data_IF_337879106486
#
_entry.id   IF_337879106486
#
_cell.length_a   1.000
_cell.length_b   1.000
_cell.length_c   1.000
_cell.angle_alpha   90.00
_cell.angle_beta   90.00
_cell.angle_gamma   90.00
#
_symmetry.space_group_name_H-M   'P 1'
#
loop_
_entity.id
_entity.type
_entity.pdbx_description
1 polymer ?
#
# COMPACT_ATOMS: atom_id res chain seq x y z
N UNK A 1 -16.12 -11.75 7.08
CA UNK A 1 -14.95 -11.54 6.71
C UNK A 1 -13.56 -11.16 7.93
N UNK A 2 -12.72 -11.72 8.46
CA UNK A 2 -11.76 -11.12 9.43
C UNK A 2 -11.40 -9.22 8.87
N UNK A 3 -11.60 -8.59 9.95
CA UNK A 3 -10.75 -7.17 9.80
C UNK A 3 -9.19 -7.32 9.61
N UNK A 4 -8.50 -7.09 8.66
CA UNK A 4 -6.97 -6.94 8.37
C UNK A 4 -6.46 -5.68 9.11
N UNK A 5 -7.05 -4.22 8.64
CA UNK A 5 -6.99 -3.30 9.12
C UNK A 5 -7.93 -2.63 10.38
N UNK A 6 -7.84 -2.04 11.08
CA UNK A 6 -9.27 -0.81 11.46
C UNK A 6 -8.48 0.45 11.87
N UNK A 7 -9.04 1.04 11.64
CA UNK A 7 -8.72 2.75 12.00
C UNK A 7 -9.71 3.33 12.70
N UNK A 8 -9.40 4.10 13.85
CA UNK A 8 -10.53 4.91 14.47
C UNK A 8 -9.86 5.89 14.98
N UNK A 9 -10.42 7.28 14.33
CA UNK A 9 -10.51 9.07 14.86
C UNK A 9 -9.24 8.77 14.76
N UNK A 10 -8.14 8.34 13.40
CA UNK A 10 -6.74 8.94 13.56
C UNK A 10 -6.16 10.52 13.28
N UNK A 11 -5.84 11.09 14.03
CA UNK A 11 -5.13 12.31 14.36
C UNK A 11 -3.69 11.98 13.70
N UNK A 12 -3.14 12.55 13.21
CA UNK A 12 -1.79 12.70 12.93
C UNK A 12 -1.22 14.37 12.50
N UNK A 13 -0.06 14.88 13.69
CA UNK A 13 0.21 15.96 13.29
C UNK A 13 2.23 16.20 12.77
N UNK A 14 2.56 16.59 11.87
CA UNK A 14 3.88 17.37 12.07
C UNK A 14 4.32 18.46 12.14
N UNK A 15 4.95 18.65 13.26
CA UNK A 15 5.31 19.92 13.40
C UNK A 15 3.44 20.75 14.08
N UNK A 16 3.43 22.23 13.39
CA UNK A 16 1.87 22.87 13.51
C UNK A 16 1.13 21.92 13.06
N UNK A 17 1.21 21.12 11.89
CA UNK A 17 0.64 21.37 10.66
C UNK A 17 -0.29 19.43 11.25
N UNK A 18 -1.66 20.00 11.01
CA UNK A 18 -2.17 18.36 10.85
C UNK A 18 -2.51 17.99 9.89
N UNK A 19 -2.17 16.41 9.73
CA UNK A 19 -2.11 16.32 8.24
C UNK A 19 -3.10 15.02 8.18
N UNK A 20 -3.52 14.50 9.40
CA UNK A 20 -4.67 13.52 9.19
C UNK A 20 -5.62 14.27 10.32
N UNK A 21 -7.13 14.02 10.05
CA UNK A 21 -8.16 14.88 10.28
C UNK A 21 -9.18 13.67 10.59
N UNK A 22 -8.95 12.54 12.11
CA UNK A 22 -10.21 12.20 12.35
C UNK A 22 -10.46 11.05 11.25
N UNK A 23 -9.64 10.47 10.96
CA UNK A 23 -9.90 9.11 9.88
C UNK A 23 -10.15 7.91 10.76
N UNK A 24 -10.95 7.22 9.97
CA UNK A 24 -11.77 6.25 10.60
C UNK A 24 -11.80 5.12 9.32
N UNK A 25 -11.59 3.87 9.82
CA UNK A 25 -11.93 2.91 8.27
C UNK A 25 -11.56 1.20 8.38
N UNK A 26 -12.05 0.71 7.63
CA UNK A 26 -11.91 -0.73 7.89
C UNK A 26 -11.57 -1.37 6.50
N UNK A 27 -10.23 -2.45 6.72
CA UNK A 27 -9.85 -3.24 5.52
C UNK A 27 -10.14 -4.26 5.80
N UNK A 28 -11.02 -5.03 4.96
CA UNK A 28 -11.66 -6.67 5.31
C UNK A 28 -10.13 -7.39 4.66
N UNK A 29 -9.96 -8.34 5.53
CA UNK A 29 -8.81 -9.81 4.93
C UNK A 29 -9.11 -10.59 3.98
N UNK A 30 -7.80 -10.51 2.64
CA UNK A 30 -7.30 -11.23 1.97
C UNK A 30 -8.24 -10.16 0.78
N UNK A 31 -8.24 -9.20 0.41
CA UNK A 31 -8.80 -8.13 -0.64
C UNK A 31 -7.75 -7.29 -1.07
N UNK A 32 -7.82 -6.42 -2.03
CA UNK A 32 -7.04 -5.43 -2.30
C UNK A 32 -7.51 -4.46 -2.50
N UNK A 33 -7.56 -3.21 -1.46
CA UNK A 33 -7.66 -1.85 -1.34
C UNK A 33 -6.77 -0.92 -1.53
N UNK A 34 -7.48 -0.36 -2.56
CA UNK A 34 -6.79 1.13 -3.03
C UNK A 34 -6.95 2.15 -2.10
N UNK A 35 -5.92 2.78 -1.80
CA UNK A 35 -5.62 3.85 -1.32
C UNK A 35 -5.38 5.60 -2.00
N UNK A 36 -6.10 5.99 -2.64
CA UNK A 36 -6.45 7.05 -3.70
C UNK A 36 -6.30 8.59 -3.07
N UNK A 37 -5.59 9.59 -4.17
CA UNK A 37 -5.81 10.98 -3.66
C UNK A 37 -4.82 11.62 -4.44
N UNK A 38 -4.35 12.97 -4.21
CA UNK A 38 -3.34 13.81 -4.34
C UNK A 38 -2.01 13.58 -4.29
N UNK A 39 -1.08 13.88 -4.64
CA UNK A 39 -0.13 14.53 -4.04
C UNK A 39 -0.29 15.01 -2.85
N UNK A 40 0.49 14.49 -1.28
CA UNK A 40 0.10 15.67 -0.41
C UNK A 40 -0.99 15.00 0.35
N UNK A 41 -1.97 14.50 -0.32
CA UNK A 41 -3.41 14.38 1.11
C UNK A 41 -3.40 13.69 1.83
N UNK A 42 -2.23 12.66 2.26
CA UNK A 42 -2.00 12.16 3.75
C UNK A 42 -1.85 10.68 3.44
N UNK A 43 -1.87 9.78 1.94
CA UNK A 43 -1.75 8.99 1.77
C UNK A 43 -0.40 8.26 2.71
N UNK A 44 0.72 8.40 2.51
CA UNK A 44 2.06 7.97 2.87
C UNK A 44 1.94 8.09 4.65
N UNK A 45 1.24 9.11 5.19
CA UNK A 45 1.45 9.32 6.57
C UNK A 45 0.11 8.18 6.72
N UNK A 46 -1.05 7.99 6.50
CA UNK A 46 -1.91 7.10 6.62
C UNK A 46 -1.07 5.75 6.84
N UNK A 47 -0.29 5.28 5.64
CA UNK A 47 0.42 3.97 5.65
C UNK A 47 1.53 3.88 6.41
N UNK A 48 2.01 4.88 6.58
CA UNK A 48 2.95 5.10 7.92
C UNK A 48 2.46 4.94 9.24
N UNK A 49 1.27 5.16 9.17
CA UNK A 49 0.56 4.94 10.63
C UNK A 49 -0.06 3.93 10.78
N UNK A 50 -0.09 3.09 9.91
CA UNK A 50 -0.59 1.37 9.81
C UNK A 50 0.41 0.58 9.90
N UNK A 51 1.42 0.76 9.82
CA UNK A 51 2.79 -0.30 9.82
C UNK A 51 3.13 0.21 10.71
N UNK A 52 2.97 1.55 11.48
CA UNK A 52 3.57 1.90 13.15
C UNK A 52 4.24 2.79 12.92
N UNK A 53 5.38 3.32 11.99
CA UNK A 53 6.71 4.03 12.33
C UNK A 53 6.22 5.47 12.06
N UNK A 54 5.07 5.66 12.33
CA UNK A 54 4.54 7.51 12.27
C UNK A 54 3.98 7.87 13.65
N UNK A 55 4.66 8.59 14.27
CA UNK A 55 3.80 9.26 15.96
C UNK A 55 2.16 9.71 15.31
N UNK A 56 1.36 9.32 16.51
CA UNK A 56 -0.32 9.38 16.09
C UNK A 56 -0.68 10.28 17.32
N UNK A 57 -1.24 11.60 17.12
CA UNK A 57 -1.66 12.35 18.19
C UNK A 57 -2.96 11.53 18.93
N UNK A 58 -3.57 11.63 18.28
CA UNK A 58 -4.93 10.43 18.66
C UNK A 58 -5.65 9.73 17.75
N UNK A 59 -6.58 8.56 18.82
CA UNK A 59 -7.24 7.60 17.29
C UNK A 59 -6.72 6.37 18.00
N UNK A 60 -7.27 5.54 17.56
CA UNK A 60 -6.30 3.82 17.22
C UNK A 60 -6.48 3.27 15.86
N UNK A 61 -4.93 2.30 15.86
CA UNK A 61 -5.19 1.68 14.63
C UNK A 61 -4.62 0.39 15.16
N UNK A 62 -5.42 -0.96 15.09
CA UNK A 62 -5.38 -2.27 14.92
C UNK A 62 -5.27 -3.03 13.50
N UNK A 63 -3.98 -3.66 13.65
CA UNK A 63 -3.36 -4.33 12.34
C UNK A 63 -3.38 -6.06 12.55
N UNK A 64 -4.16 -6.74 12.04
CA UNK A 64 -4.00 -8.22 12.14
C UNK A 64 -4.64 -8.80 13.57
N UNK A 65 -5.82 -7.85 14.63
CA UNK A 65 -5.73 -8.09 15.76
C UNK A 65 -4.41 -7.37 16.42
N UNK A 66 -3.60 -6.44 16.17
CA UNK A 66 -2.71 -6.01 17.31
C UNK A 66 -2.53 -4.81 16.81
N UNK A 67 -2.13 -3.61 17.99
CA UNK A 67 -1.96 -2.29 17.87
C UNK A 67 -1.41 -1.67 16.77
N UNK A 68 -0.75 -1.49 15.74
CA UNK A 68 -0.34 -0.79 15.12
C UNK A 68 1.41 -0.91 15.92
N UNK A 69 2.66 -1.19 14.50
CA UNK A 69 3.96 -1.42 14.99
C UNK A 69 3.91 -2.05 16.31
N UNK A 70 3.28 -3.53 16.90
CA UNK A 70 3.30 -4.23 17.56
C UNK A 70 4.92 -5.26 17.37
N UNK A 71 5.55 -5.71 18.09
CA UNK A 71 6.68 -6.66 17.68
C UNK A 71 6.04 -7.95 17.15
N UNK A 72 4.60 -8.30 17.53
CA UNK A 72 4.53 -9.10 16.57
C UNK A 72 3.94 -9.44 15.13
N UNK A 73 4.07 -8.02 14.69
CA UNK A 73 3.20 -7.70 13.77
C UNK A 73 4.72 -7.95 12.54
N UNK A 74 5.86 -7.88 13.19
CA UNK A 74 6.80 -7.93 12.06
C UNK A 74 7.31 -8.82 10.85
N UNK A 75 6.85 -10.01 11.32
CA UNK A 75 6.64 -10.90 10.22
C UNK A 75 5.61 -11.07 9.51
N UNK A 76 4.44 -10.29 10.05
CA UNK A 76 3.08 -10.73 9.64
C UNK A 76 2.34 -9.81 7.77
N UNK A 77 3.86 -8.25 7.73
CA UNK A 77 3.62 -7.14 7.47
C UNK A 77 4.84 -6.79 6.52
N UNK A 78 4.55 -6.99 5.54
CA UNK A 78 5.56 -6.57 4.70
C UNK A 78 5.12 -4.83 3.77
N UNK A 79 6.36 -4.14 4.07
CA UNK A 79 6.14 -2.64 3.61
C UNK A 79 7.05 -2.33 2.95
N UNK A 80 6.45 -1.56 1.23
CA UNK A 80 6.96 -1.45 0.49
C UNK A 80 6.82 0.87 0.54
N UNK A 81 7.85 0.96 0.75
CA UNK A 81 7.95 2.57 0.54
C UNK A 81 8.44 2.86 -0.67
N UNK A 82 7.74 4.50 -1.16
CA UNK A 82 7.47 5.23 -2.11
C UNK A 82 9.26 5.22 -2.33
N UNK A 83 10.20 5.45 -1.36
CA UNK A 83 11.60 5.09 -2.51
C UNK A 83 12.06 4.08 -2.01
N UNK A 84 12.79 3.10 -2.98
CA UNK A 84 13.22 1.40 -2.69
C UNK A 84 14.00 1.07 -1.85
N UNK A 85 13.62 0.70 -0.81
CA UNK A 85 14.33 0.13 0.81
C UNK A 85 14.91 -0.73 0.33
N UNK A 86 15.74 -0.66 -0.57
CA UNK A 86 17.23 -1.81 -0.61
C UNK A 86 18.36 -1.61 -0.32
N UNK A 87 19.17 -1.91 -0.53
CA UNK A 87 21.08 -1.88 -0.19
C UNK A 87 21.47 -2.03 -2.06
N UNK A 88 21.92 -0.56 -2.19
CA UNK A 88 22.64 -0.45 -3.41
C UNK A 88 23.53 -1.34 -3.95
N UNK A 89 24.78 -1.54 -3.15
CA UNK A 89 25.82 -2.28 -2.61
C UNK A 89 26.06 -3.53 -2.35
N UNK A 90 24.46 -3.92 -2.23
CA UNK A 90 24.00 -5.29 -2.64
C UNK A 90 23.07 -5.93 -3.81
N UNK A 91 23.48 -7.40 -4.56
CA UNK A 91 22.82 -7.91 -5.16
C UNK A 91 21.28 -8.01 -4.70
N UNK A 92 19.98 -8.10 -5.77
CA UNK A 92 18.67 -8.01 -5.64
C UNK A 92 18.74 -9.68 -4.79
N UNK A 93 19.26 -10.61 -5.08
CA UNK A 93 19.51 -12.07 -4.24
C UNK A 93 20.10 -11.54 -3.01
N UNK A 94 21.17 -11.06 -2.73
CA UNK A 94 21.66 -10.54 -1.59
C UNK A 94 20.81 -9.48 -0.60
N UNK A 95 20.10 -9.18 -1.23
CA UNK A 95 18.87 -8.20 -0.80
C UNK A 95 17.72 -9.13 -0.17
N UNK A 96 17.48 -9.62 -1.08
CA UNK A 96 16.64 -10.84 -0.76
C UNK A 96 16.92 -11.90 0.55
N UNK A 97 18.00 -12.31 0.55
CA UNK A 97 18.43 -13.23 1.44
C UNK A 97 18.50 -12.21 2.98
N UNK A 98 18.94 -11.47 2.76
CA UNK A 98 19.24 -10.54 4.10
C UNK A 98 17.67 -10.37 4.83
N UNK A 99 16.57 -9.69 4.05
CA UNK A 99 15.54 -9.71 4.41
C UNK A 99 14.93 -11.20 4.95
N UNK A 100 14.94 -12.38 4.72
CA UNK A 100 14.70 -13.62 4.68
C UNK A 100 15.45 -14.22 6.07
N UNK A 101 16.60 -13.98 6.18
CA UNK A 101 17.48 -13.99 7.66
C UNK A 101 16.63 -13.20 8.52
N UNK A 102 16.65 -12.09 8.51
CA UNK A 102 15.55 -11.16 9.32
C UNK A 102 14.59 -11.90 9.95
N UNK A 103 13.98 -12.52 9.16
CA UNK A 103 12.54 -13.15 9.09
C UNK A 103 12.41 -14.63 10.13
N UNK A 104 13.65 -15.40 10.12
CA UNK A 104 14.38 -16.61 10.54
C UNK A 104 14.07 -17.42 9.62
N UNK A 105 14.10 -16.91 8.30
CA UNK A 105 13.02 -18.39 7.28
C UNK A 105 14.28 -19.13 7.39
N UNK A 106 13.81 -21.01 7.87
CA UNK A 106 14.73 -22.00 7.35
C UNK A 106 15.62 -22.48 5.87
N UNK A 107 14.52 -21.66 4.61
CA UNK A 107 15.00 -21.83 3.73
C UNK A 107 15.28 -20.52 2.59
N UNK A 108 15.69 -19.63 3.76
CA UNK A 108 16.04 -18.45 2.76
C UNK A 108 16.44 -18.30 1.34
N UNK A 109 17.23 -18.82 0.97
CA UNK A 109 17.69 -18.86 -0.46
C UNK A 109 16.26 -19.51 -1.11
N UNK A 110 15.50 -20.56 -0.86
CA UNK A 110 14.61 -20.69 -1.51
C UNK A 110 13.41 -19.17 -1.77
N UNK A 111 13.11 -19.11 -0.37
CA UNK A 111 12.03 -18.05 -0.46
C UNK A 111 12.91 -16.52 -1.37
N UNK A 112 13.77 -16.20 -1.34
CA UNK A 112 14.45 -15.00 -1.62
C UNK A 112 14.17 -15.31 -3.16
N UNK A 113 14.86 -16.72 -3.73
CA UNK A 113 14.77 -16.94 -5.27
C UNK A 113 13.15 -16.52 -5.62
N UNK A 114 12.44 -17.17 -5.21
CA UNK A 114 10.93 -16.90 -5.39
C UNK A 114 10.67 -16.11 -5.62
N UNK A 115 10.30 -15.06 -4.35
CA UNK A 115 10.04 -13.77 -4.27
C UNK A 115 10.66 -13.01 -5.78
N UNK A 116 11.84 -13.41 -5.74
CA UNK A 116 12.46 -12.69 -7.17
C UNK A 116 12.18 -12.79 -8.42
N UNK A 117 11.38 -13.79 -8.41
CA UNK A 117 10.84 -14.74 -9.54
C UNK A 117 9.64 -14.41 -9.58
N UNK A 118 8.55 -13.91 -8.80
CA UNK A 118 7.55 -13.56 -8.54
C UNK A 118 7.13 -11.84 -8.80
N UNK A 119 8.42 -11.22 -8.55
CA UNK A 119 8.35 -9.80 -9.58
C UNK A 119 9.05 -9.44 -10.81
N UNK A 120 9.55 -10.79 -11.24
CA UNK A 120 10.05 -10.87 -13.05
C UNK A 120 11.51 -10.15 -13.11
N UNK A 121 12.15 -10.55 -11.90
CA UNK A 121 13.97 -10.35 -11.34
C UNK A 121 14.32 -11.42 -11.81
N UNK A 122 14.61 -12.56 -12.18
CA UNK A 122 15.26 -14.26 -12.30
C UNK A 122 16.44 -13.49 -13.12
N UNK A 123 16.59 -12.99 -14.15
CA UNK A 123 17.75 -12.51 -14.86
C UNK A 123 18.04 -11.23 -14.45
N UNK A 124 18.23 -10.52 -13.27
CA UNK A 124 18.92 -9.09 -12.61
C UNK A 124 19.44 -9.77 -11.45
N UNK A 125 18.74 -11.40 -10.61
CA UNK A 125 19.14 -11.61 -9.54
C UNK A 125 20.97 -11.14 -8.97
N UNK A 126 21.37 -11.36 -9.47
CA UNK A 126 22.94 -11.72 -9.48
C UNK A 126 23.16 -9.95 -9.53
N UNK A 127 22.66 -9.05 -10.00
CA UNK A 127 23.17 -7.67 -10.64
C UNK A 127 23.05 -6.91 -9.34
N UNK A 128 23.93 -5.88 -8.67
CA UNK A 128 23.77 -4.78 -7.81
C UNK A 128 22.54 -4.28 -8.09
N UNK A 129 21.76 -3.43 -6.87
CA UNK A 129 20.76 -3.06 -7.00
C UNK A 129 21.05 -1.72 -7.32
N UNK A 130 22.32 -1.33 -7.06
CA UNK A 130 22.62 0.46 -7.41
C UNK A 130 23.04 0.02 -9.34
N UNK A 131 22.83 -0.68 -9.85
CA UNK A 131 23.10 -0.85 -11.40
C UNK A 131 21.61 -0.99 -11.67
N UNK A 132 20.84 -1.07 -11.40
CA UNK A 132 19.16 -1.83 -11.82
C UNK A 132 18.57 -0.29 -11.99
N UNK A 133 17.25 -0.29 -13.45
CA UNK A 133 17.00 0.97 -13.53
C UNK A 133 15.97 1.00 -12.45
N UNK A 134 15.07 2.21 -12.22
CA UNK A 134 14.04 2.69 -10.92
C UNK A 134 13.89 1.56 -10.60
N UNK A 135 12.58 1.18 -12.28
CA UNK A 135 11.91 0.36 -12.33
C UNK A 135 11.39 -0.73 -11.31
N UNK A 136 13.30 -1.35 -11.79
CA UNK A 136 13.39 -2.63 -11.28
C UNK A 136 14.19 -2.77 -10.14
N UNK A 137 14.93 -1.63 -9.69
CA UNK A 137 14.38 -1.37 -7.86
C UNK A 137 13.56 -1.06 -7.10
N UNK A 138 12.34 -0.93 -7.70
CA UNK A 138 11.08 -0.92 -7.24
C UNK A 138 10.60 -2.37 -6.91
N UNK A 139 10.91 -3.07 -7.65
CA UNK A 139 10.31 -4.29 -7.77
C UNK A 139 11.51 -5.19 -7.04
N UNK A 140 12.49 -4.91 -6.79
CA UNK A 140 13.60 -5.87 -6.02
C UNK A 140 13.20 -5.09 -4.27
N UNK A 141 12.73 -3.73 -4.42
CA UNK A 141 11.98 -3.17 -2.89
C UNK A 141 10.32 -4.32 -2.96
N UNK A 142 9.70 -4.88 -3.60
CA UNK A 142 8.23 -5.54 -3.84
C UNK A 142 9.25 -6.99 -3.22
N UNK A 143 10.05 -7.25 -3.62
CA UNK A 143 10.26 -9.01 -3.52
C UNK A 143 10.69 -8.84 -1.92
N UNK A 144 11.26 -7.75 -1.80
CA UNK A 144 11.84 -8.45 -0.18
C UNK A 144 11.23 -8.42 0.96
N UNK A 145 10.02 -7.55 0.47
CA UNK A 145 8.48 -7.16 1.56
C UNK A 145 7.54 -8.47 1.29
N UNK A 146 7.86 -9.02 -0.12
CA UNK A 146 7.06 -10.63 0.13
C UNK A 146 7.57 -11.56 0.63
N UNK A 147 8.91 -11.62 0.89
CA UNK A 147 9.41 -12.90 1.59
C UNK A 147 8.47 -13.08 3.05
N UNK A 148 8.19 -14.47 3.36
CA UNK A 148 8.09 -14.64 4.25
C UNK A 148 6.54 -14.90 4.44
N UNK A 149 6.01 -14.62 3.27
CA UNK A 149 4.66 -14.81 2.95
C UNK A 149 3.57 -13.56 3.93
N UNK A 150 3.69 -12.28 4.18
CA UNK A 150 3.17 -11.77 4.57
C UNK A 150 1.79 -11.65 4.89
N UNK A 151 0.92 -11.89 5.70
CA UNK A 151 -0.46 -11.57 6.04
C UNK A 151 -1.43 -10.14 5.53
N UNK A 152 0.09 -9.43 5.26
CA UNK A 152 -0.34 -7.95 4.50
C UNK A 152 0.72 -7.05 4.22
N UNK A 153 0.63 -6.71 2.81
CA UNK A 153 1.07 -6.03 2.04
C UNK A 153 0.64 -4.33 2.16
N UNK A 154 1.54 -3.67 2.68
CA UNK A 154 1.65 -2.23 2.49
C UNK A 154 2.17 -1.68 1.34
N UNK A 155 1.83 -1.21 0.19
CA UNK A 155 2.79 -0.63 -0.60
C UNK A 155 2.03 0.63 -1.17
N UNK A 156 3.41 1.29 -1.28
CA UNK A 156 3.08 3.17 -1.01
C UNK A 156 3.47 3.04 -2.45
N UNK A 157 2.70 3.59 -3.42
CA UNK A 157 2.95 3.68 -4.94
C UNK A 157 3.90 2.28 -5.77
N UNK A 158 3.68 1.51 -5.55
CA UNK A 158 4.36 0.29 -5.85
C UNK A 158 5.10 0.09 -7.59
N UNK A 159 3.81 0.95 -8.48
CA UNK A 159 3.69 0.52 -9.69
C UNK A 159 4.11 1.41 -10.80
N UNK A 160 4.80 2.66 -9.73
CA UNK A 160 5.36 4.03 -10.13
C UNK A 160 6.27 4.02 -10.98
N UNK A 161 6.64 4.45 -12.57
CA UNK A 161 7.92 4.22 -13.03
C UNK A 161 7.99 2.76 -14.03
N UNK A 162 6.70 1.93 -13.84
CA UNK A 162 6.83 0.86 -14.55
C UNK A 162 5.79 0.90 -16.00
N UNK A 163 6.86 0.34 -16.86
CA UNK A 163 5.74 0.26 -18.01
C UNK A 163 4.57 -0.38 -18.03
N UNK A 164 3.44 -0.50 -19.01
CA UNK A 164 2.35 -0.81 -19.02
C UNK A 164 2.07 -2.39 -18.36
N UNK A 165 3.23 -3.36 -19.46
CA UNK A 165 3.04 -4.86 -19.03
C UNK A 165 3.22 -5.43 -18.13
N UNK A 166 4.61 -4.80 -17.91
CA UNK A 166 4.93 -4.58 -15.94
C UNK A 166 4.01 -4.60 -15.11
N UNK A 167 3.21 -3.40 -15.39
CA UNK A 167 2.43 -2.72 -14.36
C UNK A 167 0.91 -3.72 -14.50
N UNK A 168 1.07 -4.34 -15.51
CA UNK A 168 -0.47 -5.41 -15.57
C UNK A 168 0.15 -6.71 -14.75
N UNK A 169 1.08 -7.16 -15.07
CA UNK A 169 1.74 -8.64 -13.85
C UNK A 169 2.06 -8.53 -12.89
N UNK A 170 2.12 -6.92 -12.66
CA UNK A 170 2.06 -6.78 -10.64
C UNK A 170 0.67 -7.03 -10.29
N UNK A 171 -0.19 -6.26 -10.63
CA UNK A 171 -1.86 -6.12 -10.42
C UNK A 171 -2.15 -7.55 -10.78
N UNK A 172 -1.86 -8.84 -11.53
CA UNK A 172 -2.21 -10.14 -11.98
C UNK A 172 -1.44 -10.61 -10.39
N UNK A 173 -0.30 -10.21 -10.06
CA UNK A 173 0.25 -11.04 -8.87
C UNK A 173 -0.50 -10.47 -7.49
N UNK A 174 -0.88 -9.13 -7.31
CA UNK A 174 -1.66 -8.89 -6.21
C UNK A 174 -2.86 -9.36 -5.89
N UNK A 175 -3.37 -9.70 -7.16
CA UNK A 175 -4.94 -10.52 -7.15
C UNK A 175 -4.45 -12.24 -6.78
N UNK A 176 -3.30 -12.39 -7.41
CA UNK A 176 -3.08 -13.87 -6.89
C UNK A 176 -2.92 -14.11 -5.37
N UNK A 177 -1.95 -12.94 -4.98
CA UNK A 177 -1.95 -12.71 -3.51
C UNK A 177 -3.17 -12.72 -2.60
N UNK A 178 -4.03 -12.42 -2.88
CA UNK A 178 -5.15 -11.64 -2.43
C UNK A 178 -6.09 -13.14 -2.36
N UNK A 179 -6.35 -13.71 -3.47
CA UNK A 179 -6.90 -15.00 -3.36
C UNK A 179 -6.18 -16.32 -2.74
N UNK A 180 -5.15 -16.12 -2.07
CA UNK A 180 -4.34 -17.05 -1.38
C UNK A 180 -4.51 -15.80 0.52
N UNK A 181 -5.09 -15.43 0.57
CA UNK A 181 -5.18 -14.97 1.91
C UNK A 181 -4.47 -13.75 1.97
N UNK A 182 -3.81 -13.15 1.49
CA UNK A 182 -2.59 -12.14 1.74
C UNK A 182 -3.82 -10.77 1.70
N UNK A 183 -3.63 -9.67 2.66
CA UNK A 183 -4.42 -8.45 2.15
C UNK A 183 -3.12 -7.81 1.64
N UNK A 184 -4.06 -7.03 0.52
CA UNK A 184 -3.33 -5.73 0.18
C UNK A 184 -3.62 -4.11 0.40
N UNK A 185 -2.78 -3.39 0.54
CA UNK A 185 -3.69 -1.79 0.88
C UNK A 185 -2.26 -1.38 0.05
N UNK A 186 -2.88 -1.03 -1.23
CA UNK A 186 -1.83 -0.24 -2.70
C UNK A 186 -2.42 1.50 -2.61
N UNK A 187 -1.31 2.27 -2.37
CA UNK A 187 -1.59 3.87 -2.37
C UNK A 187 -1.17 3.73 -4.18
N UNK A 188 -2.47 4.63 -4.52
CA UNK A 188 -1.70 4.99 -5.69
C UNK A 188 -2.64 6.64 -6.20
N UNK A 189 -1.64 6.98 -7.20
CA UNK A 189 -2.32 8.80 -7.80
C UNK A 189 -2.88 8.30 -9.49
N UNK A 190 -2.85 6.78 -10.09
CA UNK A 190 -3.50 6.48 -10.76
C UNK A 190 -4.51 6.31 -11.41
N UNK A 191 -5.57 6.66 -11.91
CA UNK A 191 -6.89 6.35 -11.75
C UNK A 191 -7.23 5.24 -12.57
N UNK A 192 -6.74 4.51 -13.89
CA UNK A 192 -6.72 3.54 -14.16
C UNK A 192 -6.46 2.38 -13.73
N UNK A 193 -5.43 1.94 -12.15
CA UNK A 193 -5.21 1.76 -11.30
C UNK A 193 -6.69 1.22 -10.33
N UNK A 194 -7.46 2.16 -9.92
CA UNK A 194 -8.70 2.11 -9.44
C UNK A 194 -9.91 1.00 -9.61
N UNK A 195 -10.06 0.98 -10.72
CA UNK A 195 -10.72 -0.26 -11.42
C UNK A 195 -10.48 -1.78 -11.28
N UNK A 196 -8.82 -1.75 -10.61
CA UNK A 196 -8.66 -2.72 -10.42
C UNK A 196 -8.36 -3.47 -8.85
N UNK A 197 -9.00 -2.44 -8.11
CA UNK A 197 -8.96 -2.77 -6.70
C UNK A 197 -10.39 -3.03 -5.91
N UNK A 198 -10.66 -3.93 -5.19
CA UNK A 198 -11.85 -4.62 -4.54
C UNK A 198 -12.87 -3.55 -3.64
N UNK A 199 -12.08 -2.54 -3.06
CA UNK A 199 -12.02 -1.45 -2.38
C UNK A 199 -11.67 -0.43 -2.62
N UNK A 200 -11.99 1.05 -2.48
CA UNK A 200 -11.55 2.32 -2.83
C UNK A 200 -11.29 2.96 -1.35
N UNK A 201 -10.22 3.76 -0.91
CA UNK A 201 -10.50 4.60 0.06
C UNK A 201 -9.96 6.04 -0.68
N UNK A 202 -10.63 7.02 -0.77
CA UNK A 202 -10.55 7.87 -1.20
C UNK A 202 -10.19 9.20 -0.30
N UNK A 203 -8.70 9.53 -0.10
CA UNK A 203 -8.37 10.78 0.34
C UNK A 203 -7.65 12.19 0.17
N UNK A 204 -8.62 12.91 0.77
CA UNK A 204 -8.20 14.12 0.30
C UNK A 204 -8.17 15.88 1.21
N UNK A 205 -7.01 15.96 1.75
CA UNK A 205 -6.33 17.47 2.59
C UNK A 205 -6.67 16.14 4.15
N UNK A 206 -6.26 14.62 4.10
CA UNK A 206 -6.29 14.40 5.37
C UNK A 206 -7.53 13.97 5.96
N UNK A 207 -8.42 13.78 5.34
CA UNK A 207 -9.87 13.42 5.48
C UNK A 207 -10.18 12.19 4.45
N UNK A 208 -10.64 11.21 4.29
CA UNK A 208 -11.35 10.36 4.03
C UNK A 208 -12.83 10.98 3.65
N UNK A 209 -12.90 10.93 1.99
CA UNK A 209 -14.23 11.41 1.19
C UNK A 209 -15.22 10.54 0.74
N UNK A 210 -14.53 9.15 0.38
CA UNK A 210 -14.79 7.87 -0.12
C UNK A 210 -14.62 6.56 0.51
N UNK A 211 -15.10 5.72 0.68
CA UNK A 211 -14.64 4.69 1.29
C UNK A 211 -15.75 3.08 0.95
N UNK A 212 -15.50 2.40 -0.31
CA UNK A 212 -16.81 1.86 -0.91
C UNK A 212 -15.89 0.42 -2.24
N UNK A 213 -16.79 -0.10 -2.72
CA UNK A 213 -16.35 -0.55 -3.84
C UNK A 213 -16.19 0.36 -5.42
N UNK A 214 -15.79 -0.08 -6.56
CA UNK A 214 -15.26 0.81 -7.55
C UNK A 214 -16.79 1.00 -8.28
N UNK A 215 -17.68 0.18 -7.81
CA UNK A 215 -19.02 0.45 -8.31
C UNK A 215 -19.80 1.29 -7.85
N UNK A 216 -19.87 0.86 -6.28
CA UNK A 216 -20.89 1.77 -5.49
C UNK A 216 -19.93 3.12 -5.80
N UNK A 217 -18.58 3.62 -6.08
CA UNK A 217 -18.33 4.66 -5.95
C UNK A 217 -19.00 5.61 -7.19
N UNK A 218 -18.82 4.86 -8.78
CA UNK A 218 -19.32 5.05 -9.49
C UNK A 218 -21.21 5.85 -9.79
N UNK A 219 -21.59 4.46 -8.42
CA UNK A 219 -23.41 4.64 -8.70
C UNK A 219 -23.14 5.90 -7.60
N UNK A 220 -22.68 6.28 -6.62
CA UNK A 220 -23.07 7.38 -5.63
C UNK A 220 -22.51 8.77 -6.65
N UNK A 221 -21.78 8.75 -7.55
CA UNK A 221 -21.33 9.64 -8.23
C UNK A 221 -22.06 10.30 -9.83
N UNK A 222 -22.93 9.00 -10.07
CA UNK A 222 -23.81 8.69 -11.44
C UNK A 222 -23.09 9.07 -12.57
N UNK A 223 -21.81 8.45 -12.47
CA UNK A 223 -21.11 8.28 -13.87
C UNK A 223 -20.22 6.71 -13.96
N UNK A 224 -20.35 6.29 -15.13
CA UNK A 224 -19.30 5.16 -15.46
C UNK A 224 -18.24 5.38 -15.52
N UNK A 225 -17.43 6.56 -15.23
CA UNK A 225 -15.76 6.86 -15.37
C UNK A 225 -15.43 7.09 -13.87
N UNK A 226 -14.65 6.32 -13.28
CA UNK A 226 -14.00 6.19 -12.27
C UNK A 226 -13.51 7.64 -11.81
N UNK A 227 -13.02 8.05 -12.84
CA UNK A 227 -11.91 9.42 -12.88
C UNK A 227 -12.90 10.41 -12.56
N UNK A 228 -13.80 10.39 -13.57
CA UNK A 228 -15.17 11.74 -13.00
C UNK A 228 -16.14 11.82 -11.87
N UNK A 229 -16.29 10.27 -11.04
CA UNK A 229 -16.36 10.31 -10.11
C UNK A 229 -15.39 10.52 -8.97
N UNK A 230 -14.43 10.44 -9.03
CA UNK A 230 -13.31 10.84 -7.94
C UNK A 230 -13.49 13.04 -8.39
N UNK A 231 -13.61 13.32 -9.27
CA UNK A 231 -14.05 14.90 -9.52
C UNK A 231 -15.12 15.20 -9.01
N UNK A 232 -16.04 14.56 -8.96
CA UNK A 232 -17.33 14.70 -8.30
C UNK A 232 -17.70 14.73 -6.82
N UNK A 233 -17.19 13.41 -6.63
CA UNK A 233 -17.11 13.57 -5.17
C UNK A 233 -16.25 14.28 -4.30
N UNK A 234 -15.17 14.65 -4.95
CA UNK A 234 -13.80 16.22 -4.54
C UNK A 234 -14.87 17.28 -4.75
N UNK A 235 -15.52 18.03 -5.74
CA UNK A 235 -16.33 19.04 -5.84
C UNK A 235 -17.53 19.32 -4.71
N UNK A 236 -18.02 18.18 -4.61
CA UNK A 236 -19.37 17.88 -3.39
C UNK A 236 -18.56 18.26 -2.16
N UNK A 237 -17.58 17.65 -1.95
CA UNK A 237 -16.95 17.40 -0.40
C UNK A 237 -16.37 18.75 -0.66
N UNK A 238 -15.91 19.86 -1.67
CA UNK A 238 -15.42 20.80 -1.32
C UNK A 238 -16.41 22.31 -1.59
N UNK A 239 -17.62 21.90 -1.73
CA UNK A 239 -18.67 22.55 -1.44
C UNK A 239 -19.32 22.57 -0.21
N UNK A 240 -19.69 21.52 0.42
CA UNK A 240 -20.25 21.29 1.84
C UNK A 240 -19.23 21.61 2.86
N UNK A 241 -17.78 22.02 3.02
CA UNK A 241 -16.65 22.17 3.48
C UNK A 241 -17.35 24.46 3.42
N UNK A 242 -17.53 24.57 2.36
CA UNK A 242 -17.56 26.16 2.21
C UNK A 242 -18.96 26.81 2.95
N UNK A 243 -19.57 25.77 3.25
CA UNK A 243 -21.19 26.19 3.82
C UNK A 243 -21.24 26.22 5.09
N UNK A 244 -21.02 27.88 5.64
CA UNK A 244 -20.59 27.90 7.26
C UNK A 244 -22.17 27.21 8.10
N UNK A 245 -21.69 26.64 8.98
CA UNK A 245 -23.14 26.34 9.88
C UNK A 245 -23.79 27.66 10.69
#
# INVERSE_FOLDING_TARGET
METAIEVQSLVVERGKRRVLHGISCSIPGGSVVGLLGPSGSGKTTLIRSIVGVQLVKSGTITVLGQPAGAAALRRSVGYVTQAPSVYADLSVRENARYFAALYGLGSADADADRAIADVGLADAAGQLVGNLSGGQRSRASLACAMIGAPRLLVLDEPTVGQDPVLRADLWAKFHDLAANGTTLLVSSHVMDEAGRCDRLLLIREGRLIADDTPAAIRTTAATDDLEEAFLRLIRNYEQQEKVPA
#
